data_IF_447040894510
#
_entry.id   IF_447040894510
#
_cell.length_a   1.000
_cell.length_b   1.000
_cell.length_c   1.000
_cell.angle_alpha   90.00
_cell.angle_beta   90.00
_cell.angle_gamma   90.00
#
_symmetry.space_group_name_H-M   'P 1'
#
loop_
_entity.id
_entity.type
_entity.pdbx_description
1 polymer ?
#
# COMPACT_ATOMS: atom_id res chain seq x y z
N UNK A 1 -8.80 17.38 -20.88
CA UNK A 1 -8.24 17.49 -19.64
C UNK A 1 -9.11 18.10 -18.39
N UNK A 2 -9.09 17.34 -17.21
CA UNK A 2 -9.75 17.67 -15.77
C UNK A 2 -9.54 19.40 -15.82
N UNK A 3 -10.74 20.01 -15.99
CA UNK A 3 -10.77 21.44 -15.95
C UNK A 3 -10.28 22.19 -14.71
N UNK A 4 -9.83 21.37 -13.50
CA UNK A 4 -9.51 21.65 -12.25
C UNK A 4 -7.62 21.23 -11.83
N UNK A 5 -6.93 20.69 -13.24
CA UNK A 5 -5.61 20.04 -12.97
C UNK A 5 -5.09 19.24 -12.21
N UNK A 6 -6.55 18.48 -11.36
CA UNK A 6 -5.60 17.63 -10.66
C UNK A 6 -5.00 16.31 -11.05
N UNK A 7 -4.38 15.52 -9.99
CA UNK A 7 -3.14 14.56 -10.41
C UNK A 7 -3.02 14.27 -9.67
N UNK A 8 -3.13 12.49 -9.25
CA UNK A 8 -2.13 11.73 -8.51
C UNK A 8 -1.13 11.55 -9.29
N UNK A 9 -0.05 11.38 -9.20
CA UNK A 9 1.29 10.84 -9.22
C UNK A 9 1.27 9.10 -9.32
N UNK A 10 2.21 8.99 -10.13
CA UNK A 10 2.39 7.09 -9.97
C UNK A 10 3.42 7.44 -8.61
N UNK A 11 3.52 6.17 -8.13
CA UNK A 11 4.71 5.72 -7.19
C UNK A 11 5.85 5.76 -7.67
N UNK A 12 6.33 5.65 -8.80
CA UNK A 12 7.65 5.46 -9.55
C UNK A 12 8.06 7.19 -9.82
N UNK A 13 6.90 8.06 -9.68
CA UNK A 13 7.73 9.71 -9.70
C UNK A 13 8.69 9.97 -8.37
N UNK A 14 9.02 10.87 -8.84
CA UNK A 14 10.32 11.70 -7.82
C UNK A 14 9.27 12.06 -6.26
N UNK A 15 9.50 11.53 -5.18
CA UNK A 15 9.16 12.16 -4.17
C UNK A 15 10.30 12.41 -2.78
N UNK A 16 9.21 13.34 -2.25
CA UNK A 16 9.99 14.34 -0.95
C UNK A 16 10.33 13.63 -0.01
N UNK A 17 9.31 12.57 0.63
CA UNK A 17 9.82 11.40 1.54
C UNK A 17 8.76 10.51 1.88
N UNK A 18 8.92 9.47 2.58
CA UNK A 18 8.19 8.30 2.74
C UNK A 18 7.34 8.50 4.24
N UNK A 19 6.19 8.54 4.26
CA UNK A 19 5.19 8.29 5.70
C UNK A 19 5.41 6.89 6.15
N UNK A 20 5.62 6.73 7.80
CA UNK A 20 5.36 5.51 7.97
C UNK A 20 4.40 5.53 9.01
N UNK A 21 4.07 4.74 10.11
CA UNK A 21 3.62 4.39 11.39
C UNK A 21 4.00 3.26 12.31
N UNK A 22 4.58 3.78 13.44
CA UNK A 22 4.89 3.03 14.70
C UNK A 22 4.26 2.19 15.21
N UNK A 23 4.23 0.53 15.42
CA UNK A 23 3.24 -0.26 15.95
C UNK A 23 3.55 -0.16 17.53
N UNK A 24 2.04 -0.81 18.08
CA UNK A 24 2.39 -0.06 19.49
C UNK A 24 0.71 -1.39 20.04
N UNK A 25 -0.12 -1.59 19.09
CA UNK A 25 -1.08 -2.19 19.39
C UNK A 25 -1.18 -3.83 19.72
N UNK A 26 -0.02 -4.57 19.03
CA UNK A 26 0.45 -6.22 18.86
C UNK A 26 0.66 -6.61 20.38
N UNK A 27 0.70 -6.15 21.48
CA UNK A 27 0.33 -6.55 22.54
C UNK A 27 1.76 -7.54 22.39
N UNK A 28 2.26 -8.31 23.21
CA UNK A 28 3.70 -9.17 23.45
C UNK A 28 4.44 -9.20 22.17
N UNK A 29 3.61 -9.05 21.03
CA UNK A 29 4.44 -9.13 19.79
C UNK A 29 4.89 -8.17 19.34
N UNK A 30 4.97 -6.66 19.96
CA UNK A 30 5.20 -5.67 19.50
C UNK A 30 6.16 -5.38 19.45
N UNK A 31 7.76 -5.77 20.08
CA UNK A 31 9.11 -5.77 19.89
C UNK A 31 9.51 -5.76 18.25
N UNK A 32 9.00 -7.57 18.01
CA UNK A 32 8.80 -7.93 16.66
C UNK A 32 8.16 -6.93 15.50
N UNK A 33 7.54 -6.71 15.52
CA UNK A 33 6.65 -5.78 14.91
C UNK A 33 7.05 -4.28 14.70
N UNK A 34 7.37 -4.25 15.38
CA UNK A 34 8.79 -2.60 16.34
C UNK A 34 9.99 -2.92 15.14
N UNK A 35 10.52 -3.89 15.24
CA UNK A 35 11.69 -4.53 14.47
C UNK A 35 11.97 -5.05 13.16
N UNK A 36 10.63 -5.53 12.44
CA UNK A 36 10.53 -5.21 11.18
C UNK A 36 10.16 -3.63 10.43
N UNK A 37 9.60 -3.04 11.09
CA UNK A 37 9.24 -1.69 10.90
C UNK A 37 10.25 -0.77 10.92
N UNK A 38 11.12 -0.93 11.92
CA UNK A 38 12.19 -0.52 11.97
C UNK A 38 12.95 -0.59 10.88
N UNK A 39 13.46 -1.80 10.56
CA UNK A 39 14.26 -2.32 9.06
C UNK A 39 13.70 -2.04 8.11
N UNK A 40 12.46 -1.56 7.66
CA UNK A 40 11.97 -1.18 6.51
C UNK A 40 12.04 0.39 6.23
N UNK A 41 11.91 1.33 7.88
CA UNK A 41 12.78 2.58 7.64
C UNK A 41 14.11 2.53 7.45
N UNK A 42 14.51 2.00 8.12
CA UNK A 42 16.30 1.76 7.96
C UNK A 42 16.31 1.58 6.13
N UNK A 43 15.98 0.67 5.62
CA UNK A 43 16.34 0.13 3.64
C UNK A 43 15.33 1.59 3.50
N UNK A 44 14.40 2.24 3.80
CA UNK A 44 13.93 3.69 2.88
C UNK A 44 14.82 4.67 3.12
N UNK A 45 15.18 5.10 4.56
CA UNK A 45 16.45 5.72 4.90
C UNK A 45 17.98 6.18 3.70
N UNK A 46 17.75 4.63 3.41
CA UNK A 46 18.87 4.81 2.42
C UNK A 46 18.93 5.46 1.23
N UNK A 47 17.51 5.55 0.47
CA UNK A 47 17.29 6.33 -0.57
C UNK A 47 16.39 7.80 -0.55
N UNK A 48 15.32 7.91 1.01
CA UNK A 48 15.28 9.15 0.73
C UNK A 48 14.89 9.12 2.30
N UNK A 49 14.40 10.60 2.82
CA UNK A 49 13.93 10.69 4.07
C UNK A 49 12.27 10.41 4.38
N UNK A 50 11.80 9.99 5.79
CA UNK A 50 11.42 9.16 6.72
C UNK A 50 10.87 10.01 7.33
N UNK A 51 9.44 9.82 7.43
CA UNK A 51 8.49 10.57 8.79
C UNK A 51 7.47 9.47 9.29
N UNK A 52 8.00 9.02 10.90
CA UNK A 52 7.78 8.35 11.37
C UNK A 52 6.34 8.61 12.40
N UNK A 53 4.74 8.21 12.26
CA UNK A 53 3.61 8.59 12.99
C UNK A 53 4.24 8.16 14.16
N UNK A 54 4.15 8.45 15.81
CA UNK A 54 4.45 7.62 16.65
C UNK A 54 3.73 7.85 17.51
N UNK A 55 2.95 7.57 18.67
CA UNK A 55 2.10 7.43 19.65
C UNK A 55 3.20 8.56 20.59
N UNK A 56 3.27 9.53 20.95
CA UNK A 56 3.81 10.88 21.88
C UNK A 56 4.51 9.55 23.10
N UNK A 57 4.12 8.65 24.20
CA UNK A 57 4.90 8.10 24.53
C UNK A 57 5.59 7.23 24.50
N UNK A 58 5.60 6.70 22.89
CA UNK A 58 6.71 5.89 21.81
C UNK A 58 7.78 6.41 21.80
N UNK A 59 7.92 7.53 21.60
CA UNK A 59 8.95 8.31 20.70
C UNK A 59 9.97 7.61 20.60
N UNK A 60 10.63 8.00 22.12
CA UNK A 60 12.32 7.35 22.72
C UNK A 60 12.13 5.56 22.53
N UNK A 61 11.84 5.12 22.84
CA UNK A 61 11.36 3.63 21.96
C UNK A 61 11.67 3.53 20.46
N UNK A 62 11.00 4.21 20.12
CA UNK A 62 11.08 4.45 18.14
C UNK A 62 12.00 4.33 17.65
N UNK A 63 12.59 5.67 18.15
CA UNK A 63 14.39 6.08 18.03
C UNK A 63 15.40 4.99 18.37
N UNK A 64 15.32 4.55 20.10
CA UNK A 64 16.17 3.21 20.09
C UNK A 64 15.90 2.33 19.63
N UNK A 65 14.93 1.80 19.05
CA UNK A 65 14.65 0.40 18.38
C UNK A 65 15.21 0.58 16.75
N UNK A 66 14.43 1.96 16.45
CA UNK A 66 15.48 2.21 14.95
C UNK A 66 17.28 2.52 14.89
N UNK A 67 17.60 3.16 15.81
CA UNK A 67 19.15 3.03 16.00
C UNK A 67 19.47 3.89 15.23
N UNK A 68 20.61 4.14 15.04
CA UNK A 68 21.80 5.22 14.03
C UNK A 68 21.69 4.74 12.84
N UNK A 69 22.47 5.56 12.20
CA UNK A 69 23.26 5.14 10.95
C UNK A 69 22.20 5.62 9.43
N UNK A 70 21.71 6.22 9.78
CA UNK A 70 20.32 6.53 8.49
C UNK A 70 21.37 7.35 7.80
N UNK A 71 21.08 6.64 5.95
CA UNK A 71 21.98 8.07 5.04
C UNK A 71 20.85 9.06 5.19
N UNK A 72 19.66 8.94 5.18
CA UNK A 72 18.86 10.28 4.93
C UNK A 72 17.67 9.79 6.41
N UNK A 73 17.05 11.06 6.90
CA UNK A 73 16.59 11.56 8.00
C UNK A 73 15.14 10.43 8.32
N UNK A 74 15.39 10.40 9.52
CA UNK A 74 14.54 9.40 9.88
C UNK A 74 13.68 10.26 10.61
N UNK A 75 12.59 11.04 10.85
CA UNK A 75 11.91 12.24 11.93
C UNK A 75 10.53 11.38 12.47
N UNK A 76 10.68 11.58 13.42
CA UNK A 76 9.68 10.87 14.94
C UNK A 76 8.85 12.02 15.38
N UNK A 77 7.27 11.65 14.61
CA UNK A 77 6.40 12.58 14.87
C UNK A 77 5.20 12.19 15.49
N UNK A 78 5.34 13.16 16.54
CA UNK A 78 4.46 12.70 18.15
C UNK A 78 2.86 12.99 17.64
N UNK A 79 2.49 11.90 16.70
CA UNK A 79 0.78 11.78 16.35
C UNK A 79 0.54 10.48 16.97
N UNK A 80 -0.63 10.51 17.66
CA UNK A 80 -1.39 9.05 17.96
C UNK A 80 -1.87 8.24 16.44
N UNK A 81 -1.92 7.10 16.44
CA UNK A 81 -2.21 5.68 15.62
C UNK A 81 -2.58 4.86 16.50
N UNK A 82 -3.49 3.85 15.53
CA UNK A 82 -3.63 2.96 16.53
C UNK A 82 -2.81 1.50 15.82
N UNK A 83 -2.34 2.02 14.34
CA UNK A 83 -1.91 0.92 14.04
C UNK A 83 -1.05 1.17 12.93
N UNK A 84 -0.09 0.80 12.37
CA UNK A 84 0.97 0.56 11.15
C UNK A 84 0.62 0.74 10.08
N UNK A 85 -0.45 1.03 9.34
CA UNK A 85 -1.00 0.83 8.03
C UNK A 85 -0.96 2.39 7.36
N UNK A 86 -0.01 2.75 7.54
CA UNK A 86 0.15 4.22 6.87
C UNK A 86 -0.63 4.60 5.36
N UNK A 87 -0.58 3.58 4.92
CA UNK A 87 -0.74 3.60 3.26
C UNK A 87 -2.19 3.71 3.44
N UNK A 88 -2.84 3.31 4.38
CA UNK A 88 -4.26 3.11 4.40
C UNK A 88 -5.27 4.04 4.89
N UNK A 89 -4.30 4.82 6.75
CA UNK A 89 -5.15 5.97 6.92
C UNK A 89 -4.92 7.21 7.30
N UNK A 90 -3.69 7.61 6.19
CA UNK A 90 -3.06 8.42 6.01
C UNK A 90 -3.78 9.25 4.46
N UNK A 91 -3.60 10.49 4.23
CA UNK A 91 -4.26 10.59 2.69
C UNK A 91 -3.91 10.51 1.62
N UNK A 92 -4.25 10.08 0.19
CA UNK A 92 -3.58 10.43 -0.41
C UNK A 92 -3.17 11.35 -1.26
N UNK A 93 -2.14 11.58 -1.78
CA UNK A 93 -1.24 12.59 -2.34
C UNK A 93 -1.83 13.33 -3.63
N UNK A 94 -2.01 14.34 -4.20
CA UNK A 94 -2.47 14.71 -5.36
C UNK A 94 -1.80 15.99 -5.62
N UNK A 95 -1.63 16.49 -7.22
CA UNK A 95 -1.09 18.14 -7.10
C UNK A 95 -2.17 18.87 -8.14
N UNK A 96 -2.35 19.77 -7.55
CA UNK A 96 -3.07 20.60 -8.26
C UNK A 96 -2.54 21.85 -8.67
N UNK A 97 -2.86 22.45 -9.53
CA UNK A 97 -2.73 24.07 -10.18
C UNK A 97 -2.95 25.18 -8.46
N UNK A 98 -2.05 25.90 -7.94
CA UNK A 98 -2.40 26.66 -6.96
C UNK A 98 -3.30 27.54 -7.58
N UNK A 99 -4.39 28.24 -6.65
CA UNK A 99 -5.64 29.23 -7.16
C UNK A 99 -4.38 30.48 -7.53
N UNK A 100 -4.50 30.80 -8.47
CA UNK A 100 -4.00 32.25 -9.11
C UNK A 100 -4.41 33.21 -8.64
N UNK A 101 -4.59 33.98 -7.80
CA UNK A 101 -5.62 35.02 -6.96
C UNK A 101 -5.82 36.22 -8.13
N UNK A 102 -6.93 35.46 -9.12
CA UNK A 102 -7.24 36.67 -9.97
C UNK A 102 -6.66 36.22 -10.99
N UNK A 103 -6.96 35.63 -12.16
CA UNK A 103 -6.48 35.43 -13.98
C UNK A 103 -7.50 34.05 -14.40
N UNK A 104 -8.04 34.57 -15.53
CA UNK A 104 -8.37 33.97 -16.75
C UNK A 104 -7.58 33.09 -17.18
N UNK A 105 -8.08 31.30 -17.28
CA UNK A 105 -7.46 30.64 -17.60
C UNK A 105 -6.65 30.59 -18.97
N UNK A 106 -5.37 30.53 -18.75
CA UNK A 106 -4.07 30.09 -19.83
C UNK A 106 -3.46 28.61 -19.36
N UNK A 107 -3.22 27.92 -20.88
CA UNK A 107 -2.29 26.16 -20.28
C UNK A 107 -1.25 27.28 -20.52
N UNK A 108 -0.18 27.14 -18.54
CA UNK A 108 0.28 27.78 -18.60
C UNK A 108 0.96 26.65 -16.94
N UNK A 109 2.32 26.96 -16.97
CA UNK A 109 3.04 26.30 -15.90
C UNK A 109 3.20 26.96 -14.49
N UNK A 110 2.10 27.21 -14.04
CA UNK A 110 1.84 27.85 -13.16
C UNK A 110 2.18 26.91 -11.57
N UNK A 111 2.74 27.03 -10.30
CA UNK A 111 3.01 26.69 -9.65
C UNK A 111 1.70 25.39 -9.25
N UNK A 112 2.05 24.57 -9.00
CA UNK A 112 1.36 23.32 -8.14
C UNK A 112 0.99 23.32 -6.76
N UNK A 113 0.41 22.52 -5.90
CA UNK A 113 0.62 22.69 -4.97
C UNK A 113 0.10 20.83 -4.56
N UNK A 114 0.44 20.50 -3.30
CA UNK A 114 0.03 19.08 -2.64
C UNK A 114 -1.44 19.29 -1.79
N UNK A 115 -1.81 18.21 -2.09
CA UNK A 115 -3.36 18.16 -1.69
C UNK A 115 -3.01 16.99 -1.32
N UNK A 116 -3.68 16.93 0.17
CA UNK A 116 -3.97 15.10 0.95
C UNK A 116 -5.37 14.38 0.74
N UNK A 117 -5.86 13.74 -0.25
CA UNK A 117 -7.38 13.07 -0.02
C UNK A 117 -7.32 12.52 0.93
N UNK A 118 -8.18 12.88 1.84
CA UNK A 118 -8.39 12.12 3.33
C UNK A 118 -9.85 11.30 3.18
N UNK A 119 -9.87 9.95 2.59
CA UNK A 119 -10.82 8.82 2.52
C UNK A 119 -11.57 8.20 3.38
N UNK A 120 -11.63 9.02 4.78
CA UNK A 120 -12.23 8.60 5.68
C UNK A 120 -12.37 7.20 6.36
N UNK A 121 -11.18 6.91 6.48
CA UNK A 121 -10.42 5.41 7.15
C UNK A 121 -11.42 5.02 8.18
N UNK A 122 -11.64 3.52 8.33
CA UNK A 122 -12.82 3.32 8.75
C UNK A 122 -12.11 2.09 9.49
N UNK A 123 -10.94 1.53 9.44
CA UNK A 123 -10.71 -0.10 10.14
C UNK A 123 -10.89 -0.95 9.10
N UNK A 124 -11.13 -1.17 8.16
CA UNK A 124 -11.21 -1.77 6.68
C UNK A 124 -12.36 -2.31 7.24
N UNK A 125 -13.70 -1.34 7.17
CA UNK A 125 -14.74 -2.38 7.48
C UNK A 125 -15.33 -2.69 8.97
N UNK A 126 -14.66 -1.24 9.65
CA UNK A 126 -14.66 -1.77 10.73
C UNK A 126 -14.32 -3.41 11.53
N UNK A 127 -13.24 -4.09 11.18
CA UNK A 127 -12.60 -5.43 11.51
C UNK A 127 -11.69 -4.84 12.03
N UNK A 128 -10.75 -3.85 12.33
CA UNK A 128 -10.07 -2.98 13.42
C UNK A 128 -10.35 -1.92 13.98
N UNK A 129 -9.22 -2.00 15.22
CA UNK A 129 -9.66 -0.37 15.90
C UNK A 129 -9.07 0.83 15.13
N UNK A 130 -9.43 1.65 14.88
CA UNK A 130 -9.33 3.12 13.77
C UNK A 130 -9.32 4.31 14.15
N UNK A 131 -10.13 4.33 15.75
CA UNK A 131 -10.06 6.24 15.72
C UNK A 131 -9.51 7.03 15.70
N UNK A 132 -7.77 6.63 16.40
CA UNK A 132 -6.87 7.15 16.43
C UNK A 132 -6.27 7.59 14.77
N UNK A 133 -6.60 6.52 14.09
CA UNK A 133 -5.49 6.48 12.83
C UNK A 133 -6.73 6.89 11.70
N UNK A 134 -7.62 7.23 11.82
CA UNK A 134 -8.99 7.77 11.23
C UNK A 134 -8.62 9.49 11.23
N UNK A 135 -8.12 9.90 12.50
CA UNK A 135 -7.43 11.02 12.52
C UNK A 135 -5.84 11.34 12.21
N UNK A 136 -5.23 10.45 12.19
CA UNK A 136 -3.81 10.91 11.67
C UNK A 136 -3.43 11.43 10.42
N UNK A 137 -4.12 12.09 9.12
CA UNK A 137 -4.23 12.14 8.16
C UNK A 137 -4.56 13.58 8.63
N UNK A 138 -5.23 14.31 9.39
CA UNK A 138 -5.92 15.63 9.42
C UNK A 138 -4.80 16.06 10.44
N UNK A 139 -4.40 15.25 11.44
CA UNK A 139 -2.85 16.06 12.60
C UNK A 139 -1.70 16.21 12.06
N UNK A 140 -1.39 14.90 10.83
CA UNK A 140 -0.01 14.84 9.96
C UNK A 140 -0.30 16.27 8.78
N UNK A 141 -1.40 16.41 8.35
CA UNK A 141 -1.27 17.82 7.77
C UNK A 141 -1.44 19.17 8.09
N UNK A 142 -1.90 19.33 9.43
CA UNK A 142 -1.80 20.45 10.47
C UNK A 142 -0.56 20.56 11.37
N UNK A 143 0.35 19.37 11.38
CA UNK A 143 1.71 19.58 11.63
C UNK A 143 2.66 20.27 10.38
N UNK A 144 1.84 19.81 9.08
CA UNK A 144 2.96 20.55 8.25
C UNK A 144 2.68 21.87 8.16
N UNK A 145 1.52 21.97 8.02
CA UNK A 145 1.04 23.33 7.59
C UNK A 145 0.11 23.68 8.74
N UNK A 146 -0.02 25.07 9.38
CA UNK A 146 -0.93 26.03 9.75
C UNK A 146 -2.16 25.87 9.78
N UNK A 147 -2.74 25.86 8.37
CA UNK A 147 -3.89 25.98 7.04
C UNK A 147 -4.02 25.06 7.16
N UNK A 148 -5.70 24.26 7.13
CA UNK A 148 -5.87 23.08 6.95
C UNK A 148 -6.73 22.93 4.95
N UNK A 149 -6.36 23.91 4.22
CA UNK A 149 -6.48 24.34 2.93
C UNK A 149 -5.51 23.40 1.68
N UNK A 150 -5.11 22.24 2.64
CA UNK A 150 -4.20 20.90 2.01
C UNK A 150 -4.89 19.81 2.05
N UNK A 151 -5.86 19.94 2.87
CA UNK A 151 -7.00 18.56 2.93
C UNK A 151 -8.08 18.54 2.37
N UNK A 152 -8.48 17.37 1.67
CA UNK A 152 -9.83 17.47 0.88
C UNK A 152 -10.04 16.45 1.76
N UNK A 153 -11.03 16.56 2.28
CA UNK A 153 -12.38 15.23 3.04
C UNK A 153 -12.84 14.97 2.29
N UNK A 154 -12.93 13.54 1.54
CA UNK A 154 -13.93 12.74 0.64
C UNK A 154 -15.25 12.38 0.98
N UNK A 155 -16.07 11.81 -0.01
CA UNK A 155 -17.49 11.82 0.41
C UNK A 155 -17.70 10.32 0.58
N UNK A 156 -16.60 9.15 0.73
CA UNK A 156 -16.09 7.85 0.20
C UNK A 156 -15.88 7.36 1.07
N UNK A 157 -15.67 5.91 1.63
CA UNK A 157 -14.21 5.21 2.52
C UNK A 157 -13.90 4.71 1.34
N UNK A 158 -13.00 5.08 1.52
CA UNK A 158 -11.29 4.22 0.87
C UNK A 158 -10.01 3.94 1.33
N UNK A 159 -9.32 3.07 1.44
CA UNK A 159 -7.84 3.22 1.83
C UNK A 159 -6.48 3.49 0.35
N UNK A 160 -5.43 4.18 0.54
CA UNK A 160 -4.71 4.10 -0.13
C UNK A 160 -4.09 2.56 -0.97
N UNK A 161 -4.18 1.48 -0.46
CA UNK A 161 -3.83 0.29 -0.89
C UNK A 161 -4.53 -0.11 -2.06
N UNK A 162 -5.87 0.18 -1.58
CA UNK A 162 -7.09 -0.03 -2.61
C UNK A 162 -6.74 0.71 -4.13
N UNK A 163 -6.26 1.85 -3.75
CA UNK A 163 -6.25 2.52 -5.47
C UNK A 163 -5.02 2.72 -5.87
N UNK A 164 -4.05 2.04 -6.51
CA UNK A 164 -3.28 2.04 -7.60
C UNK A 164 -3.36 3.11 -9.05
N UNK A 165 -2.60 3.48 -8.99
CA UNK A 165 -2.42 5.16 -10.36
C UNK A 165 -1.36 4.68 -11.29
N UNK A 166 -1.42 4.98 -12.39
CA UNK A 166 -0.44 5.09 -13.80
C UNK A 166 0.40 6.48 -13.79
N UNK A 167 -0.65 7.30 -12.92
CA UNK A 167 -0.01 9.16 -12.93
C UNK A 167 -0.58 9.54 -14.16
N UNK A 168 -0.66 8.92 -14.98
CA UNK A 168 -1.76 9.15 -16.58
C UNK A 168 -2.91 9.37 -16.38
N UNK A 169 -3.89 8.98 -15.18
CA UNK A 169 -5.05 9.32 -15.54
C UNK A 169 -5.76 7.21 -15.53
N UNK A 170 -5.28 6.81 -15.24
CA UNK A 170 -5.49 5.61 -14.52
C UNK A 170 -5.70 4.61 -13.70
N UNK A 171 -6.42 4.09 -12.81
CA UNK A 171 -6.44 3.85 -11.95
C UNK A 171 -6.77 2.26 -11.88
N UNK A 172 -6.04 1.56 -11.30
CA UNK A 172 -6.49 0.18 -11.15
C UNK A 172 -6.63 -0.57 -9.92
N UNK A 173 -8.03 -1.01 -9.64
CA UNK A 173 -8.75 -1.36 -8.14
C UNK A 173 -9.23 -2.53 -8.27
N UNK A 174 -9.93 -3.23 -7.06
CA UNK A 174 -10.88 -4.08 -6.91
C UNK A 174 -11.97 -3.72 -6.56
N UNK A 175 -12.70 -4.65 -7.23
CA UNK A 175 -14.35 -4.17 -6.72
C UNK A 175 -14.63 -4.52 -5.27
N UNK A 176 -14.31 -5.89 -4.74
CA UNK A 176 -14.81 -6.34 -3.23
C UNK A 176 -13.82 -5.36 -2.15
N UNK A 177 -12.99 -4.15 -2.46
CA UNK A 177 -12.59 -3.33 -1.45
C UNK A 177 -13.75 -2.20 -1.48
N UNK A 178 -13.53 -1.47 -2.75
CA UNK A 178 -13.88 -0.07 -3.39
C UNK A 178 -15.61 -0.34 -3.21
N UNK A 179 -16.17 -1.40 -4.00
CA UNK A 179 -17.72 -1.17 -4.04
C UNK A 179 -17.93 -2.06 -3.13
N UNK A 180 -17.75 -2.25 -1.80
CA UNK A 180 -18.37 -2.83 -0.39
C UNK A 180 -19.26 -2.17 0.21
N UNK A 181 -20.47 -2.87 0.86
CA UNK A 181 -21.04 -2.06 1.47
C UNK A 181 -20.79 -1.69 2.93
N UNK A 182 -19.32 -2.68 3.36
CA UNK A 182 -18.66 -2.01 4.38
C UNK A 182 -17.74 -0.95 4.70
N UNK A 183 -17.56 -0.52 3.28
CA UNK A 183 -16.90 0.70 3.07
C UNK A 183 -17.94 1.90 2.67
N UNK A 184 -18.71 1.83 1.29
CA UNK A 184 -19.69 2.69 0.90
C UNK A 184 -20.99 2.05 0.32
N UNK A 185 -21.53 2.22 1.77
CA UNK A 185 -23.06 1.18 1.25
C UNK A 185 -23.95 1.78 0.62
N UNK A 186 -24.75 1.13 -0.23
CA UNK A 186 -25.76 1.41 -1.27
C UNK A 186 -25.15 2.01 -2.69
N UNK A 187 -23.59 2.19 -2.99
CA UNK A 187 -23.38 2.73 -3.73
C UNK A 187 -22.55 2.17 -4.61
N UNK A 188 -22.88 2.53 -6.03
CA UNK A 188 -22.75 1.35 -7.34
C UNK A 188 -21.27 1.57 -7.81
N UNK A 189 -20.28 0.71 -8.71
CA UNK A 189 -19.11 1.27 -9.34
C UNK A 189 -19.13 2.41 -9.93
N UNK A 190 -20.10 3.53 -10.79
CA UNK A 190 -20.46 4.56 -11.49
C UNK A 190 -20.39 6.06 -10.39
N UNK A 191 -20.71 5.07 -9.52
CA UNK A 191 -21.00 6.84 -8.23
C UNK A 191 -19.96 6.86 -7.84
N UNK A 192 -18.83 6.13 -7.44
CA UNK A 192 -17.42 5.68 -6.83
C UNK A 192 -16.48 6.10 -7.91
N UNK A 193 -16.75 5.59 -9.22
CA UNK A 193 -15.79 6.31 -10.54
C UNK A 193 -15.99 7.71 -9.99
N UNK A 194 -17.13 8.41 -10.21
CA UNK A 194 -17.29 9.77 -10.56
C UNK A 194 -16.43 10.17 -9.56
N UNK A 195 -16.70 9.92 -8.20
CA UNK A 195 -16.24 10.79 -6.69
C UNK A 195 -14.70 10.40 -7.51
N UNK A 196 -13.82 9.25 -8.09
CA UNK A 196 -12.60 9.68 -8.17
C UNK A 196 -11.70 10.57 -9.25
N UNK A 197 -13.07 10.88 -10.36
CA UNK A 197 -12.96 11.35 -11.24
C UNK A 197 -13.22 12.99 -10.62
N UNK A 198 -13.82 13.26 -9.88
CA UNK A 198 -13.73 14.46 -9.00
C UNK A 198 -12.36 14.65 -8.34
N UNK A 199 -12.08 13.71 -7.73
CA UNK A 199 -11.10 14.16 -6.54
C UNK A 199 -9.76 13.82 -6.94
N UNK A 200 -9.14 13.05 -7.54
CA UNK A 200 -8.18 12.50 -8.24
C UNK A 200 -7.56 12.74 -9.98
N UNK A 201 -9.00 13.34 -10.76
CA UNK A 201 -8.55 14.10 -11.96
C UNK A 201 -8.64 12.63 -13.07
N UNK A 202 -8.45 11.45 -12.52
CA UNK A 202 -9.24 10.64 -13.12
C UNK A 202 -9.36 10.14 -14.46
N UNK A 203 -9.21 9.49 -15.63
CA UNK A 203 -10.07 9.67 -16.97
C UNK A 203 -10.37 7.91 -16.33
N UNK A 204 -10.11 6.64 -16.35
CA UNK A 204 -10.51 5.70 -16.27
C UNK A 204 -9.79 4.93 -14.93
N UNK A 205 -11.06 3.94 -14.99
CA UNK A 205 -10.83 3.03 -14.03
C UNK A 205 -10.79 1.53 -14.47
N UNK A 206 -9.47 1.21 -14.48
CA UNK A 206 -9.71 -0.89 -14.57
C UNK A 206 -10.03 -1.55 -13.13
N UNK A 207 -11.17 -2.45 -13.06
CA UNK A 207 -11.93 -3.19 -12.49
C UNK A 207 -11.37 -4.41 -12.34
N UNK A 208 -10.69 -4.53 -11.28
CA UNK A 208 -10.31 -5.95 -11.28
C UNK A 208 -11.58 -6.64 -9.94
N UNK A 209 -11.65 -7.86 -9.85
CA UNK A 209 -13.02 -8.33 -9.17
C UNK A 209 -12.96 -8.28 -7.77
N UNK A 210 -11.75 -8.72 -7.33
CA UNK A 210 -10.88 -9.18 -5.87
C UNK A 210 -11.83 -10.25 -5.31
N UNK A 211 -11.49 -10.60 -4.15
CA UNK A 211 -11.76 -11.66 -3.19
C UNK A 211 -12.10 -11.00 -1.49
N UNK A 212 -13.75 -10.81 -1.60
CA UNK A 212 -14.05 -10.10 -0.49
C UNK A 212 -14.19 -11.11 0.52
N UNK A 213 -13.73 -10.87 2.10
CA UNK A 213 -13.87 -11.54 2.84
C UNK A 213 -12.90 -12.67 3.00
N UNK A 214 -11.35 -12.39 2.57
CA UNK A 214 -10.45 -13.64 2.35
C UNK A 214 -9.66 -12.70 3.22
N UNK A 215 -8.88 -11.81 3.19
CA UNK A 215 -8.39 -10.92 4.08
C UNK A 215 -9.35 -9.43 4.81
N UNK A 216 -8.59 -9.03 5.66
CA UNK A 216 -9.14 -7.82 6.27
C UNK A 216 -9.47 -6.49 5.56
N UNK A 217 -8.74 -6.30 4.02
CA UNK A 217 -8.84 -5.24 3.51
C UNK A 217 -9.62 -5.76 2.29
N UNK A 218 -10.18 -7.00 1.84
CA UNK A 218 -11.68 -7.07 1.49
C UNK A 218 -10.88 -7.59 -0.21
N UNK A 219 -9.59 -7.76 -0.12
CA UNK A 219 -8.31 -7.52 -1.39
C UNK A 219 -8.09 -6.38 -2.20
N UNK A 220 -7.13 -5.56 -1.29
CA UNK A 220 -6.73 -4.22 -1.56
C UNK A 220 -5.77 -5.02 -3.24
N UNK A 221 -5.56 -3.94 -3.54
CA UNK A 221 -4.86 -4.10 -4.92
C UNK A 221 -3.50 -4.22 -4.92
N UNK A 222 -3.15 -3.40 -4.39
CA UNK A 222 -1.46 -3.80 -4.05
C UNK A 222 -0.63 -4.83 -3.54
N UNK A 223 -1.55 -5.81 -3.30
CA UNK A 223 -1.67 -7.38 -3.43
C UNK A 223 -1.77 -8.56 -4.47
N UNK A 224 -2.10 -7.21 -5.68
CA UNK A 224 -2.85 -7.85 -6.61
C UNK A 224 -2.14 -7.70 -8.03
N UNK A 225 -1.95 -6.27 -8.13
CA UNK A 225 -0.81 -6.21 -9.09
C UNK A 225 -1.03 -4.50 -9.46
N UNK A 226 -0.06 -4.19 -9.78
CA UNK A 226 0.41 -2.75 -9.56
C UNK A 226 1.01 -2.20 -11.20
N UNK A 227 1.00 -1.24 -10.85
CA UNK A 227 1.38 -0.45 -12.18
C UNK A 227 3.40 -0.41 -11.67
N UNK A 228 3.92 -0.25 -13.18
CA UNK A 228 5.79 -0.56 -12.83
C UNK A 228 6.35 0.47 -13.49
N UNK A 229 5.46 0.89 -14.63
CA UNK A 229 5.64 1.82 -15.50
C UNK A 229 4.31 1.92 -16.58
N UNK A 230 3.92 3.16 -17.24
CA UNK A 230 3.10 3.63 -17.93
C UNK A 230 2.45 2.44 -18.63
N UNK A 231 1.66 1.72 -18.81
CA UNK A 231 1.34 0.90 -19.66
C UNK A 231 1.70 -0.63 -19.72
N UNK A 232 2.49 -0.68 -18.17
CA UNK A 232 2.99 -2.22 -17.89
C UNK A 232 2.32 -2.03 -16.39
N UNK A 233 1.98 -3.51 -15.84
CA UNK A 233 1.31 -3.88 -14.82
C UNK A 233 2.00 -5.24 -14.62
N UNK A 234 2.41 -5.29 -13.11
CA UNK A 234 2.85 -6.22 -12.41
C UNK A 234 2.17 -7.04 -11.62
N UNK A 235 1.80 -8.39 -11.75
CA UNK A 235 0.64 -8.78 -11.55
C UNK A 235 1.33 -10.47 -10.02
N UNK A 236 1.27 -9.84 -9.44
CA UNK A 236 1.31 -10.94 -8.13
C UNK A 236 0.97 -12.25 -8.77
N UNK A 237 1.79 -13.77 -8.76
CA UNK A 237 1.39 -14.95 -9.66
C UNK A 237 1.18 -16.31 -8.65
N UNK A 238 0.58 -16.65 -8.02
CA UNK A 238 0.03 -17.41 -6.97
C UNK A 238 1.29 -18.86 -7.52
N UNK A 239 1.33 -19.33 -6.88
CA UNK A 239 2.21 -20.68 -6.37
C UNK A 239 1.43 -22.12 -7.28
N UNK A 240 2.00 -22.65 -8.27
CA UNK A 240 0.95 -23.51 -9.07
C UNK A 240 0.46 -24.53 -8.02
N UNK A 241 -0.75 -25.18 -8.14
CA UNK A 241 -1.01 -26.55 -7.53
C UNK A 241 -0.20 -27.17 -7.03
N UNK A 242 0.98 -28.02 -7.22
CA UNK A 242 2.00 -28.63 -7.27
C UNK A 242 2.69 -28.37 -5.83
N UNK A 243 2.64 -27.05 -5.69
CA UNK A 243 3.58 -26.17 -4.22
C UNK A 243 2.71 -26.40 -3.45
N UNK A 244 1.58 -26.32 -3.61
CA UNK A 244 -0.01 -26.18 -2.55
C UNK A 244 -0.29 -27.15 -1.98
N UNK A 245 -0.39 -28.39 -2.74
CA UNK A 245 -0.96 -29.91 -2.52
C UNK A 245 -0.40 -30.42 -1.07
N UNK A 246 -1.58 -30.51 0.08
CA UNK A 246 -0.96 -31.20 1.06
C UNK A 246 -0.78 -30.40 2.09
N UNK A 247 -1.15 -28.68 2.15
CA UNK A 247 -0.86 -27.72 2.82
C UNK A 247 -1.73 -27.81 3.65
N UNK A 248 -1.83 -27.98 5.33
CA UNK A 248 -2.81 -28.34 5.82
C UNK A 248 -3.92 -27.32 6.01
N UNK A 249 -4.69 -27.11 5.45
CA UNK A 249 -5.73 -25.72 4.57
C UNK A 249 -5.23 -24.60 4.77
N UNK A 250 -5.81 -23.62 3.47
CA UNK A 250 -6.85 -24.12 2.44
C UNK A 250 -6.74 -24.06 1.63
N UNK A 251 -6.93 -25.42 0.85
CA UNK A 251 -6.77 -25.72 -1.19
C UNK A 251 -7.62 -24.24 -1.11
N UNK A 252 -8.58 -24.04 -0.67
CA UNK A 252 -9.59 -22.78 -0.90
C UNK A 252 -9.43 -21.42 -0.72
N UNK A 253 -8.15 -21.08 -0.48
CA UNK A 253 -7.47 -19.78 -0.59
C UNK A 253 -6.81 -19.72 -1.45
N UNK A 254 -5.44 -20.25 -1.76
CA UNK A 254 -4.74 -20.72 -2.83
C UNK A 254 -5.65 -21.02 -3.98
N UNK A 255 -6.74 -21.59 -4.62
CA UNK A 255 -7.74 -21.47 -5.47
C UNK A 255 -8.19 -20.64 -5.73
N UNK A 256 -8.88 -19.76 -4.61
CA UNK A 256 -9.44 -18.04 -4.72
C UNK A 256 -8.41 -17.56 -5.46
N UNK A 257 -6.85 -17.12 -4.84
CA UNK A 257 -6.17 -16.54 -5.11
C UNK A 257 -5.79 -16.67 -6.58
N UNK A 258 -5.98 -18.41 -7.27
CA UNK A 258 -5.59 -18.90 -8.81
C UNK A 258 -6.81 -18.12 -9.81
N UNK A 259 -7.89 -18.27 -9.08
CA UNK A 259 -8.91 -17.62 -9.50
C UNK A 259 -9.25 -15.85 -10.27
N UNK A 260 -8.97 -15.46 -9.14
CA UNK A 260 -8.54 -13.91 -8.69
C UNK A 260 -7.20 -13.63 -10.26
N UNK A 261 -6.10 -14.39 -9.95
CA UNK A 261 -5.31 -14.32 -11.25
C UNK A 261 -5.41 -14.04 -12.28
N UNK A 262 -6.13 -15.88 -12.30
CA UNK A 262 -6.97 -15.37 -14.08
C UNK A 262 -7.61 -14.51 -14.27
N UNK A 263 -8.77 -14.33 -13.20
CA UNK A 263 -9.65 -13.02 -13.49
C UNK A 263 -8.75 -11.50 -13.86
N UNK A 264 -8.13 -11.69 -13.20
CA UNK A 264 -6.80 -10.23 -13.47
C UNK A 264 -6.49 -10.23 -14.58
N UNK A 265 -5.78 -11.41 -15.22
CA UNK A 265 -4.88 -11.26 -16.17
C UNK A 265 -6.22 -11.66 -17.43
N UNK A 266 -7.31 -11.98 -17.25
CA UNK A 266 -8.58 -11.68 -18.15
C UNK A 266 -8.94 -10.51 -18.77
N UNK A 267 -8.85 -9.61 -17.74
CA UNK A 267 -9.10 -7.76 -17.69
C UNK A 267 -7.83 -7.60 -18.39
N UNK A 268 -7.12 -7.41 -17.30
CA UNK A 268 -5.49 -6.59 -18.09
C UNK A 268 -4.89 -6.94 -19.58
N UNK A 269 -5.23 -8.27 -20.03
CA UNK A 269 -4.80 -8.64 -21.17
C UNK A 269 -6.62 -8.02 -22.37
N UNK A 270 -7.47 -7.67 -22.11
CA UNK A 270 -8.20 -7.54 -23.08
C UNK A 270 -8.87 -5.47 -22.48
N UNK A 271 -8.66 -5.11 -21.57
CA UNK A 271 -8.68 -3.69 -21.54
C UNK A 271 -7.49 -2.73 -22.16
N UNK A 272 -7.35 -1.43 -21.45
CA UNK A 272 -6.46 -0.15 -22.17
C UNK A 272 -6.12 1.01 -21.25
N UNK A 273 -5.33 1.65 -20.84
CA UNK A 273 -5.02 2.51 -20.03
C UNK A 273 -6.02 3.39 -20.41
N UNK A 274 -6.29 4.62 -19.98
CA UNK A 274 -6.80 6.18 -20.09
C UNK A 274 -6.28 6.81 -21.60
N UNK A 275 -4.86 6.46 -22.00
CA UNK A 275 -4.69 6.95 -22.91
C UNK A 275 -4.95 6.09 -24.25
N UNK A 276 -5.67 4.98 -24.30
CA UNK A 276 -5.74 3.56 -25.12
C UNK A 276 -4.61 2.90 -25.71
N UNK A 277 -4.06 2.35 -24.81
CA UNK A 277 -2.47 2.05 -25.25
C UNK A 277 -3.57 0.66 -24.39
N UNK A 278 -2.56 -0.75 -24.26
CA UNK A 278 -2.65 -1.69 -24.32
C UNK A 278 -1.74 -2.18 -22.96
N UNK A 279 -2.10 -3.58 -22.19
CA UNK A 279 -1.50 -3.53 -21.07
C UNK A 279 -0.49 -4.37 -21.73
N UNK A 280 1.33 -4.15 -21.31
CA UNK A 280 1.99 -5.55 -20.75
C UNK A 280 1.77 -5.83 -19.14
N UNK A 281 1.91 -7.06 -19.63
CA UNK A 281 1.68 -7.72 -17.85
C UNK A 281 3.01 -8.58 -17.55
N UNK A 282 3.22 -8.13 -16.45
CA UNK A 282 4.45 -8.94 -15.96
C UNK A 282 4.24 -10.07 -14.65
N UNK A 283 4.09 -11.26 -15.18
CA UNK A 283 3.73 -12.15 -13.81
C UNK A 283 5.12 -11.84 -12.47
N UNK A 284 5.50 -11.49 -11.45
CA UNK A 284 5.80 -11.89 -10.23
C UNK A 284 5.58 -12.94 -9.76
N UNK A 285 6.51 -14.17 -9.84
CA UNK A 285 6.12 -15.85 -9.18
C UNK A 285 6.52 -15.25 -7.54
N UNK A 286 4.92 -15.66 -6.57
CA UNK A 286 4.97 -15.95 -5.28
C UNK A 286 5.91 -17.23 -4.66
N UNK A 287 6.15 -16.82 -3.58
CA UNK A 287 7.11 -17.65 -2.76
C UNK A 287 6.43 -19.02 -2.70
N UNK A 288 7.22 -20.30 -2.75
CA UNK A 288 6.54 -21.53 -2.19
C UNK A 288 6.31 -21.32 -0.45
N UNK A 289 4.94 -21.45 -0.35
CA UNK A 289 4.50 -21.56 1.01
C UNK A 289 5.14 -22.08 2.34
N UNK A 290 5.67 -23.71 1.52
CA UNK A 290 6.18 -24.45 2.35
C UNK A 290 7.57 -23.73 2.72
N UNK A 291 8.75 -23.35 1.63
CA UNK A 291 9.53 -22.73 2.23
C UNK A 291 9.54 -21.24 2.81
N UNK A 292 8.53 -20.60 3.49
CA UNK A 292 8.45 -19.33 3.72
C UNK A 292 8.55 -19.50 5.05
N UNK A 293 9.17 -18.28 5.46
CA UNK A 293 9.65 -18.80 7.62
C UNK A 293 8.03 -18.67 7.92
N UNK A 294 8.40 -19.69 8.90
CA UNK A 294 7.11 -19.66 10.02
C UNK A 294 7.31 -18.43 11.29
N UNK A 295 6.46 -18.23 11.63
CA UNK A 295 6.20 -17.87 13.59
C UNK A 295 6.14 -19.25 14.08
N UNK A 296 7.20 -18.79 15.18
CA UNK A 296 7.08 -20.07 15.92
C UNK A 296 5.35 -20.57 16.67
N UNK A 297 5.48 -21.54 16.46
CA UNK A 297 4.11 -22.21 17.25
C UNK A 297 3.15 -21.50 18.72
N UNK A 298 4.53 -21.05 19.92
CA UNK A 298 4.31 -20.81 20.67
C UNK A 298 3.82 -18.88 21.14
N UNK A 299 4.25 -18.41 19.19
CA UNK A 299 3.83 -17.28 18.86
C UNK A 299 2.58 -17.01 17.93
N UNK A 300 2.07 -17.79 17.34
CA UNK A 300 0.89 -18.38 17.22
C UNK A 300 0.10 -18.06 17.66
N UNK A 301 -0.13 -18.60 18.83
CA UNK A 301 -1.21 -18.43 19.98
C UNK A 301 -1.65 -17.31 20.45
N UNK A 302 -0.34 -16.21 20.11
CA UNK A 302 -0.34 -14.77 20.99
C UNK A 302 -1.25 -14.08 19.56
N UNK A 303 -1.01 -14.05 18.34
CA UNK A 303 -1.94 -13.67 17.16
C UNK A 303 -3.32 -13.61 17.57
N UNK A 304 -3.74 -14.87 17.92
CA UNK A 304 -5.34 -15.16 18.42
C UNK A 304 -5.57 -14.45 19.11
N UNK A 305 -5.15 -14.50 20.60
CA UNK A 305 -5.18 -13.91 21.73
C UNK A 305 -5.57 -12.25 21.32
N UNK A 306 -4.95 -11.47 20.84
CA UNK A 306 -4.59 -10.14 20.15
C UNK A 306 -5.53 -10.06 19.31
N UNK A 307 -6.00 -10.72 19.01
CA UNK A 307 -7.31 -10.76 17.64
C UNK A 307 -6.75 -10.42 16.46
N UNK A 308 -5.75 -11.45 16.13
CA UNK A 308 -5.05 -11.10 14.28
C UNK A 308 -5.42 -12.55 14.20
N UNK A 309 -6.39 -12.54 13.22
CA UNK A 309 -6.66 -13.72 12.58
C UNK A 309 -5.43 -14.21 11.57
N UNK A 310 -4.50 -14.92 11.87
CA UNK A 310 -3.23 -15.97 10.69
C UNK A 310 -4.07 -15.92 9.98
N UNK A 311 -4.08 -16.21 8.53
CA UNK A 311 -4.73 -17.04 7.30
C UNK A 311 -4.31 -18.43 7.61
N UNK A 312 -3.13 -18.60 8.21
CA UNK A 312 -2.47 -20.22 8.49
C UNK A 312 -2.35 -20.64 9.88
N UNK A 313 -3.23 -21.31 10.88
CA UNK A 313 -2.79 -21.46 12.34
C UNK A 313 -1.32 -22.67 12.24
N UNK A 314 -0.89 -22.60 11.39
CA UNK A 314 1.04 -23.20 11.57
C UNK A 314 1.63 -22.35 11.16
N UNK A 315 1.43 -21.14 11.68
CA UNK A 315 2.48 -20.05 11.24
C UNK A 315 2.93 -19.25 10.18
N UNK A 316 2.50 -20.40 9.10
CA UNK A 316 3.18 -19.79 7.46
C UNK A 316 1.70 -18.46 7.12
N UNK A 317 1.01 -18.42 7.87
CA UNK A 317 0.00 -17.66 6.88
C UNK A 317 0.20 -16.21 6.73
N UNK A 318 -0.68 -15.08 6.33
CA UNK A 318 -0.81 -13.87 5.83
C UNK A 318 -0.62 -13.52 4.37
N UNK A 319 -0.04 -12.24 4.17
CA UNK A 319 -0.25 -12.04 2.35
C UNK A 319 1.53 -12.08 1.95
N UNK A 320 1.57 -13.12 2.15
CA UNK A 320 3.27 -13.49 1.74
C UNK A 320 3.41 -13.06 0.17
N UNK A 321 3.30 -11.49 -0.58
CA UNK A 321 3.71 -11.10 -1.54
C UNK A 321 4.66 -10.12 -2.37
N UNK A 322 5.69 -10.27 -2.61
CA UNK A 322 6.51 -10.05 -3.16
C UNK A 322 5.96 -8.73 -4.10
N UNK A 323 5.23 -8.53 -4.41
CA UNK A 323 4.17 -6.89 -4.59
C UNK A 323 3.80 -6.05 -4.02
N UNK A 324 3.88 -6.09 -2.95
CA UNK A 324 3.72 -5.21 -2.12
C UNK A 324 4.94 -4.46 -1.65
N UNK A 325 5.97 -4.77 -2.51
CA UNK A 325 7.06 -3.91 -2.75
C UNK A 325 6.61 -2.16 -2.53
N UNK A 326 7.92 -1.30 -1.95
CA UNK A 326 7.81 0.00 -2.18
C UNK A 326 8.92 0.43 -3.18
N UNK A 327 8.32 1.37 -4.19
CA UNK A 327 9.16 2.29 -4.61
C UNK A 327 9.39 3.29 -4.30
N UNK A 328 10.94 3.83 -4.14
CA UNK A 328 11.43 5.18 -3.55
C UNK A 328 12.40 5.61 -4.36
N UNK A 329 12.97 6.91 -4.30
CA UNK A 329 13.82 7.98 -5.10
C UNK A 329 15.26 6.73 -5.32
N UNK A 330 15.34 6.07 -6.71
CA UNK A 330 16.26 5.53 -6.68
C UNK A 330 16.25 4.04 -6.42
N UNK A 331 15.70 3.98 -5.66
CA UNK A 331 15.61 2.08 -5.20
C UNK A 331 14.07 1.68 -5.19
N UNK A 332 14.18 1.03 -4.79
CA UNK A 332 13.06 -0.47 -4.63
C UNK A 332 13.14 -1.26 -3.31
N UNK A 333 12.05 -0.80 -2.09
CA UNK A 333 11.96 -1.62 -1.32
C UNK A 333 11.57 -3.07 -0.80
N UNK A 334 11.82 -4.17 -1.51
CA UNK A 334 11.10 -5.16 -2.00
C UNK A 334 11.55 -6.08 -0.65
N UNK A 335 10.44 -7.04 0.05
CA UNK A 335 9.85 -7.97 0.96
C UNK A 335 11.11 -8.84 0.53
N UNK A 336 11.01 -9.99 1.73
CA UNK A 336 12.06 -11.46 1.33
C UNK A 336 11.11 -12.19 2.77
N UNK A 337 10.78 -13.60 2.15
CA UNK A 337 10.34 -14.47 2.60
C UNK A 337 10.94 -15.59 3.32
N UNK A 338 12.26 -15.86 2.60
CA UNK A 338 13.02 -16.99 2.76
C UNK A 338 12.53 -17.87 2.32
N UNK A 339 12.17 -18.32 1.30
CA UNK A 339 12.50 -19.22 -0.48
C UNK A 339 13.40 -18.67 -0.90
N UNK A 340 14.95 -18.61 -0.48
CA UNK A 340 15.67 -18.39 -1.38
C UNK A 340 15.70 -18.15 -2.88
N UNK A 341 15.02 -19.19 -3.72
CA UNK A 341 15.00 -19.54 -4.86
C UNK A 341 14.04 -18.19 -5.26
N UNK A 342 12.23 -18.46 -4.88
CA UNK A 342 11.64 -17.01 -5.16
C UNK A 342 11.90 -16.03 -4.84
N UNK A 343 12.74 -15.99 -3.66
CA UNK A 343 12.90 -14.13 -3.63
C UNK A 343 14.34 -13.97 -4.33
N UNK A 344 15.33 -14.59 -4.62
CA UNK A 344 15.93 -14.17 -6.06
C UNK A 344 15.77 -14.36 -7.34
N UNK A 345 14.86 -14.62 -7.27
CA UNK A 345 14.02 -14.75 -8.47
C UNK A 345 12.90 -13.61 -8.76
N UNK A 346 12.11 -13.16 -7.81
CA UNK A 346 11.25 -11.82 -7.11
C UNK A 346 12.47 -10.96 -7.82
N UNK A 347 13.32 -11.02 -6.95
CA UNK A 347 14.46 -9.54 -6.89
C UNK A 347 14.75 -9.26 -8.72
N UNK A 348 15.46 -10.64 -9.39
CA UNK A 348 15.41 -10.62 -10.51
C UNK A 348 14.80 -10.03 -11.39
N UNK A 349 13.23 -9.99 -11.48
CA UNK A 349 11.98 -9.69 -12.02
C UNK A 349 12.33 -8.09 -11.93
N UNK A 350 11.67 -7.80 -10.90
CA UNK A 350 12.33 -6.49 -10.57
C UNK A 350 12.98 -5.49 -10.91
N UNK A 351 14.45 -6.23 -10.88
CA UNK A 351 15.72 -5.59 -10.86
C UNK A 351 15.49 -5.49 -12.52
N UNK A 352 14.91 -6.00 -13.75
CA UNK A 352 15.07 -5.81 -14.80
C UNK A 352 13.95 -5.10 -15.20
N UNK A 353 12.97 -5.00 -14.42
CA UNK A 353 11.33 -4.08 -14.57
C UNK A 353 12.37 -1.94 -14.18
N UNK A 354 12.97 -2.79 -13.38
CA UNK A 354 13.66 -0.88 -12.84
C UNK A 354 15.66 -0.98 -12.88
N UNK A 355 15.92 -1.11 -14.39
CA UNK A 355 16.80 -1.04 -14.09
C UNK A 355 18.33 -0.12 -13.88
N UNK A 356 17.74 0.95 -13.57
CA UNK A 356 18.03 2.20 -12.68
C UNK A 356 18.05 2.43 -11.56
N UNK A 357 17.27 1.75 -11.06
CA UNK A 357 17.09 1.65 -9.39
C UNK A 357 17.04 0.12 -8.77
N UNK A 358 18.21 0.64 -7.31
CA UNK A 358 18.64 -1.09 -6.40
C UNK A 358 17.63 -1.33 -5.74
N UNK A 359 17.15 -2.51 -6.06
CA UNK A 359 16.32 -3.24 -5.48
C UNK A 359 17.09 -4.01 -3.83
N UNK A 360 16.49 -3.32 -2.95
CA UNK A 360 16.76 -3.95 -1.27
C UNK A 360 15.68 -4.82 -0.91
N UNK A 361 16.46 -5.93 -0.75
CA UNK A 361 15.24 -6.57 0.26
C UNK A 361 15.57 -6.63 1.84
N UNK A 362 14.27 -7.25 1.97
CA UNK A 362 13.51 -6.63 3.86
C UNK A 362 13.15 -8.02 4.21
N UNK A 363 13.52 -8.43 5.14
CA UNK A 363 13.49 -9.34 6.09
C UNK A 363 11.87 -9.07 6.68
N UNK A 364 10.70 -9.10 6.62
CA UNK A 364 9.36 -8.91 7.29
C UNK A 364 8.46 -9.92 7.92
N UNK A 365 9.08 -10.45 8.65
CA UNK A 365 8.60 -11.65 9.01
C UNK A 365 7.06 -11.85 10.16
N UNK A 366 6.98 -10.69 10.80
CA UNK A 366 5.84 -9.92 11.68
C UNK A 366 5.15 -9.25 10.80
N UNK A 367 5.25 -8.39 10.57
CA UNK A 367 4.90 -7.47 9.53
C UNK A 367 4.04 -7.97 8.45
N UNK A 368 4.58 -8.80 7.87
CA UNK A 368 2.92 -9.91 6.96
C UNK A 368 2.18 -10.53 7.20
N UNK A 369 2.69 -11.04 8.75
CA UNK A 369 1.32 -11.77 10.09
C UNK A 369 0.66 -10.63 9.83
N UNK A 370 0.69 -9.49 9.77
CA UNK A 370 -0.30 -8.80 10.58
C UNK A 370 -1.18 -8.01 9.65
N UNK A 371 -1.46 -8.83 8.27
CA UNK A 371 -2.24 -8.62 7.35
C UNK A 371 -1.79 -7.52 6.12
N UNK A 372 -0.74 -7.72 6.49
CA UNK A 372 0.12 -6.68 4.69
C UNK A 372 1.20 -6.51 4.86
N UNK A 373 2.01 -6.08 4.05
CA UNK A 373 3.28 -5.81 3.79
C UNK A 373 4.20 -4.07 3.71
N UNK A 374 5.40 -4.13 2.98
CA UNK A 374 6.10 -2.78 3.11
C UNK A 374 5.47 -1.41 2.33
N UNK A 375 4.56 -2.08 1.12
CA UNK A 375 3.52 -0.93 0.76
C UNK A 375 2.45 -0.65 1.73
N UNK A 376 2.07 -1.70 2.15
CA UNK A 376 0.61 -1.28 3.32
C UNK A 376 1.37 -0.65 4.34
N UNK A 377 2.82 -0.03 4.50
CA UNK A 377 3.30 -0.05 6.15
C UNK A 377 4.04 1.60 5.85
N UNK A 378 3.46 1.94 4.63
CA UNK A 378 4.74 2.95 3.84
C UNK A 378 3.78 3.75 3.09
N UNK A 379 3.65 4.93 3.21
CA UNK A 379 3.22 5.67 2.17
C UNK A 379 3.95 7.09 1.73
N UNK A 380 3.70 7.37 0.33
CA UNK A 380 4.97 7.93 -0.54
C UNK A 380 4.12 9.53 -0.77
N UNK A 381 5.24 10.82 -0.59
CA UNK A 381 4.62 11.90 -0.63
C UNK A 381 5.02 12.42 -1.99
N UNK A 382 4.35 12.68 -2.84
CA UNK A 382 5.09 13.27 -4.60
C UNK A 382 5.84 14.53 -4.09
N UNK A 383 6.81 15.45 -4.65
CA UNK A 383 7.53 16.02 -5.06
C UNK A 383 5.92 16.78 -6.04
N UNK A 384 5.86 18.43 -5.99
CA UNK A 384 5.00 19.19 -6.21
C UNK A 384 5.97 20.14 -8.13
#
# INVERSE_FOLDING_TARGET
MDPRGRRIPAEWELHQRIIMAWPTHWGPLNPKFQGDVARVAQAVSRFESVQMLVPPEHVEEAKASVGKGQTHEIEFLPIPVNDLWARDFIPLFMTRPKDSAGGHGGEGKGERELVGVDYNFNGWGQKAPYNLSAHAGERLIKHWNSTSSRRLVSRMVAEGGAIESDGQGTLLMTESSIVNDNRNPNKTRSDLEETFKEELGIKKVIWLKGLKGYDITDSHIDALARFVAPGVVMVSKPPPESQTQGLPLHSKWFQAWRDQYAQAIQVLSTTTDAKGNSLRIIDLPEPNPSKTRRIPPEEVAVFEEIGVELCEKDGSGGINTYLNFLMVNGGIVMPEFGDEEADAEAKKIVEEQFPDREVETVRIDYLVKGGGGIHCSTHDVPIV
#
